data_IF_264692194501
#
_entry.id   IF_264692194501
#
_cell.length_a   1.000
_cell.length_b   1.000
_cell.length_c   1.000
_cell.angle_alpha   90.00
_cell.angle_beta   90.00
_cell.angle_gamma   90.00
#
_symmetry.space_group_name_H-M   'P 1'
#
loop_
_entity.id
_entity.type
_entity.pdbx_description
1 polymer ?
#
# COMPACT_ATOMS: atom_id res chain seq x y z
N UNK A 1 -13.66 -9.83 18.27
CA UNK A 1 -12.67 -9.68 17.32
C UNK A 1 -13.30 -9.72 15.73
N UNK A 2 -12.82 -8.67 15.09
CA UNK A 2 -13.81 -8.95 13.39
C UNK A 2 -12.45 -9.95 12.76
N UNK A 3 -13.19 -10.10 11.26
CA UNK A 3 -11.98 -11.20 10.54
C UNK A 3 -10.94 -10.13 10.36
N UNK A 4 -11.09 -8.83 10.09
CA UNK A 4 -10.19 -7.53 10.01
C UNK A 4 -9.02 -7.57 11.23
N UNK A 5 -9.71 -7.27 12.07
CA UNK A 5 -9.10 -7.40 13.65
C UNK A 5 -7.89 -8.06 13.87
N UNK A 6 -8.34 -9.67 13.56
CA UNK A 6 -7.52 -11.09 13.64
C UNK A 6 -6.72 -11.00 12.43
N UNK A 7 -6.57 -10.35 11.13
CA UNK A 7 -5.58 -10.53 10.68
C UNK A 7 -4.96 -9.36 10.79
N UNK A 8 -5.00 -7.94 11.28
CA UNK A 8 -4.24 -7.27 11.55
C UNK A 8 -3.37 -7.22 12.48
N UNK A 9 -3.56 -8.42 13.97
CA UNK A 9 -2.66 -8.49 15.12
C UNK A 9 -1.87 -9.75 14.23
N UNK A 10 -1.66 -10.71 13.59
CA UNK A 10 -1.41 -11.34 13.08
C UNK A 10 -0.17 -10.89 12.12
N UNK A 11 -0.50 -9.98 11.28
CA UNK A 11 0.62 -9.36 10.56
C UNK A 11 1.45 -8.38 11.09
N UNK A 12 1.13 -7.62 12.30
CA UNK A 12 1.88 -6.87 13.25
C UNK A 12 2.99 -7.56 13.95
N UNK A 13 2.37 -8.84 14.32
CA UNK A 13 3.26 -9.93 14.86
C UNK A 13 4.32 -10.64 14.25
N UNK A 14 3.91 -11.06 13.32
CA UNK A 14 4.50 -11.82 11.83
C UNK A 14 5.96 -10.63 11.51
N UNK A 15 5.37 -9.10 11.42
CA UNK A 15 6.40 -8.28 10.50
C UNK A 15 6.63 -7.36 11.90
N UNK A 16 6.73 -7.92 12.94
CA UNK A 16 7.08 -6.81 13.96
C UNK A 16 6.65 -5.21 14.00
N UNK A 17 5.91 -4.87 12.92
CA UNK A 17 5.66 -3.29 12.88
C UNK A 17 3.71 -3.05 12.34
N UNK A 18 3.42 -1.90 12.81
CA UNK A 18 1.94 -1.49 12.95
C UNK A 18 1.44 -2.12 11.17
N UNK A 19 0.37 -1.95 11.36
CA UNK A 19 -0.41 -2.33 9.82
C UNK A 19 -0.07 -0.60 9.11
N UNK A 20 0.20 0.09 9.71
CA UNK A 20 0.23 1.44 8.31
C UNK A 20 1.31 1.10 7.57
N UNK A 21 2.70 0.94 8.68
CA UNK A 21 4.10 0.41 8.19
C UNK A 21 3.94 -0.70 6.83
N UNK A 22 3.64 -1.59 7.37
CA UNK A 22 3.16 -2.90 6.43
C UNK A 22 2.85 -2.28 5.05
N UNK A 23 1.54 -1.83 4.96
CA UNK A 23 0.96 -1.10 4.19
C UNK A 23 1.59 -0.45 3.28
N UNK A 24 2.15 0.63 4.09
CA UNK A 24 3.12 1.57 3.01
C UNK A 24 3.90 1.07 2.42
N UNK A 25 4.74 0.14 3.17
CA UNK A 25 5.96 -0.59 2.29
C UNK A 25 6.02 -1.11 1.26
N UNK A 26 4.07 -2.26 1.28
CA UNK A 26 4.14 -2.92 0.21
C UNK A 26 3.23 -1.99 -0.92
N UNK A 27 2.32 -1.33 -0.74
CA UNK A 27 1.12 -0.58 -1.63
C UNK A 27 2.37 0.82 -2.11
N UNK A 28 2.66 1.59 -1.32
CA UNK A 28 3.97 2.86 -1.71
C UNK A 28 5.00 2.50 -2.39
N UNK A 29 6.02 2.14 -1.50
CA UNK A 29 7.32 1.79 -1.53
C UNK A 29 7.97 0.64 -3.04
N UNK A 30 7.41 -0.59 -2.72
CA UNK A 30 7.02 -1.76 -3.39
C UNK A 30 6.31 -1.60 -4.48
N UNK A 31 5.13 -0.68 -4.86
CA UNK A 31 4.03 -0.10 -5.93
C UNK A 31 3.14 -1.20 -6.28
N UNK A 32 3.31 -2.31 -5.12
CA UNK A 32 2.44 -3.56 -5.46
C UNK A 32 0.51 -2.48 -5.86
N UNK A 33 0.29 -3.48 -6.38
CA UNK A 33 -0.85 -3.79 -6.53
C UNK A 33 -1.97 -4.53 -5.82
N UNK A 34 -3.09 -4.94 -5.45
CA UNK A 34 -4.16 -4.92 -4.24
C UNK A 34 -4.00 -6.83 -4.69
N UNK A 35 -3.75 -7.09 -5.69
CA UNK A 35 -3.77 -8.84 -5.80
C UNK A 35 -2.20 -9.18 -5.53
N UNK A 36 -1.23 -8.42 -5.84
CA UNK A 36 -0.05 -8.99 -5.42
C UNK A 36 0.54 -8.66 -4.32
N UNK A 37 0.21 -7.40 -3.53
CA UNK A 37 0.48 -7.60 -2.24
C UNK A 37 -0.44 -8.07 -1.25
N UNK A 38 -1.52 -8.46 -1.71
CA UNK A 38 -2.27 -9.82 -0.99
C UNK A 38 -1.54 -11.01 -0.82
N UNK A 39 -1.36 -11.71 -2.31
CA UNK A 39 -0.41 -13.08 -2.19
C UNK A 39 0.94 -13.10 -1.36
N UNK A 40 1.95 -11.82 -0.96
CA UNK A 40 3.10 -11.36 -0.67
C UNK A 40 2.93 -11.31 1.14
N UNK A 41 1.75 -10.74 1.38
CA UNK A 41 1.08 -10.91 2.60
C UNK A 41 0.17 -11.83 3.27
N UNK A 42 0.05 -13.21 2.66
CA UNK A 42 -0.79 -14.13 3.05
C UNK A 42 -1.99 -14.31 3.09
N UNK A 43 -2.88 -12.61 3.05
CA UNK A 43 -4.26 -12.65 3.38
C UNK A 43 -4.88 -12.29 2.03
N UNK A 44 -6.55 -12.53 2.14
CA UNK A 44 -7.14 -12.29 1.39
C UNK A 44 -7.04 -10.68 0.38
N UNK A 45 -7.61 -10.56 -0.79
CA UNK A 45 -7.28 -9.65 -1.37
C UNK A 45 -8.03 -8.36 -0.93
N UNK A 46 -9.31 -8.84 -0.45
CA UNK A 46 -10.69 -8.07 0.49
C UNK A 46 -9.76 -7.07 1.39
N UNK A 47 -9.27 -7.83 2.13
CA UNK A 47 -8.19 -7.27 3.45
C UNK A 47 -7.15 -6.31 3.28
N UNK A 48 -6.22 -6.43 2.27
CA UNK A 48 -5.51 -5.51 1.75
C UNK A 48 -6.50 -3.98 0.73
N UNK A 49 -7.06 -4.07 0.21
CA UNK A 49 -7.66 -3.13 0.07
C UNK A 49 -8.92 -2.45 1.52
N UNK A 50 -9.13 -3.07 2.51
CA UNK A 50 -9.56 -2.71 3.28
C UNK A 50 -8.36 -2.58 4.07
N UNK A 51 -7.34 -2.54 4.34
CA UNK A 51 -5.96 -2.02 5.38
C UNK A 51 -5.73 -0.91 4.41
N UNK A 52 -5.35 -0.74 3.24
CA UNK A 52 -4.98 0.44 2.19
C UNK A 52 -6.09 1.54 2.38
N UNK A 53 -7.15 1.79 2.19
CA UNK A 53 -8.45 2.47 2.73
C UNK A 53 -8.35 3.05 3.96
N UNK A 54 -7.91 2.13 5.02
CA UNK A 54 -8.21 2.47 6.46
C UNK A 54 -6.93 3.13 6.83
N UNK A 55 -5.56 2.75 6.66
CA UNK A 55 -4.28 3.67 5.98
C UNK A 55 -4.39 5.17 5.14
N UNK A 56 -5.67 5.22 4.23
CA UNK A 56 -5.64 6.58 3.76
C UNK A 56 -4.40 6.59 2.38
N UNK A 57 -4.30 5.33 2.16
CA UNK A 57 -2.98 5.32 1.06
C UNK A 57 -3.21 5.37 -0.05
N UNK A 58 -4.67 5.15 -0.44
CA UNK A 58 -5.23 5.99 -2.23
C UNK A 58 -4.53 7.05 -2.46
N UNK A 59 -5.04 8.34 -1.64
CA UNK A 59 -4.48 9.12 -1.72
C UNK A 59 -3.16 9.93 -2.02
N UNK A 60 -2.09 9.57 -1.08
CA UNK A 60 -0.58 8.99 -0.86
C UNK A 60 0.04 8.57 -2.46
N UNK A 61 -0.52 7.52 -3.05
CA UNK A 61 -0.25 7.05 -4.07
C UNK A 61 -0.66 7.56 -5.24
N UNK A 62 -1.91 8.20 -5.26
CA UNK A 62 -2.50 9.21 -6.22
C UNK A 62 -1.11 10.52 -6.46
N UNK A 63 -1.09 11.03 -5.19
CA UNK A 63 -0.04 12.25 -5.00
C UNK A 63 1.38 11.74 -5.74
N UNK A 64 1.49 10.96 -5.06
CA UNK A 64 2.94 10.14 -5.74
C UNK A 64 2.70 9.83 -7.30
N UNK A 65 1.65 9.59 -7.69
CA UNK A 65 1.96 9.06 -8.91
C UNK A 65 2.25 10.48 -9.89
N UNK A 66 0.63 11.64 -9.65
CA UNK A 66 1.36 13.17 -10.08
C UNK A 66 2.38 13.42 -9.95
N UNK A 67 3.23 13.80 -8.90
CA UNK A 67 4.35 14.13 -9.08
C UNK A 67 4.96 13.41 -9.50
N UNK A 68 5.47 12.44 -10.34
CA UNK A 68 6.61 11.40 -11.25
C UNK A 68 5.79 12.44 -12.31
N UNK A 69 4.59 11.87 -12.52
CA UNK A 69 4.83 12.43 -14.26
C UNK A 69 4.74 13.71 -14.46
N UNK A 70 4.32 14.77 -13.32
CA UNK A 70 4.88 16.49 -13.51
C UNK A 70 6.38 16.39 -13.77
N UNK A 71 7.24 15.47 -13.02
CA UNK A 71 9.11 15.33 -12.72
C UNK A 71 9.10 14.98 -14.33
N UNK A 72 8.45 14.05 -14.81
CA UNK A 72 8.68 13.19 -16.58
C UNK A 72 8.84 14.42 -17.75
N UNK A 73 7.74 14.91 -16.75
CA UNK A 73 6.89 16.08 -17.96
C UNK A 73 8.27 16.91 -18.66
N UNK A 74 8.54 17.79 -17.47
CA UNK A 74 9.07 18.71 -17.38
C UNK A 74 10.56 17.97 -17.87
N UNK A 75 11.30 16.88 -18.30
CA UNK A 75 12.73 16.73 -17.97
C UNK A 75 12.51 16.33 -19.96
N UNK A 76 11.01 16.24 -20.09
CA UNK A 76 10.62 15.74 -22.08
C UNK A 76 10.67 17.11 -22.88
N UNK A 77 10.02 18.68 -21.99
CA UNK A 77 10.23 19.70 -22.37
C UNK A 77 11.27 20.39 -22.63
N UNK A 78 12.44 19.94 -21.90
CA UNK A 78 13.51 20.28 -21.84
C UNK A 78 14.57 19.72 -22.70
N UNK A 79 14.42 18.82 -23.96
CA UNK A 79 15.08 18.18 -24.75
C UNK A 79 14.58 18.78 -26.21
#
# INVERSE_FOLDING_TARGET
MTEYELIKERLEKDHQRAIDDIMYQHYIEQDLGPAVGAKKLGIPRRAFVYFVQQCGLQKDKFDLIKKKVLNTGDWMAAL
#
